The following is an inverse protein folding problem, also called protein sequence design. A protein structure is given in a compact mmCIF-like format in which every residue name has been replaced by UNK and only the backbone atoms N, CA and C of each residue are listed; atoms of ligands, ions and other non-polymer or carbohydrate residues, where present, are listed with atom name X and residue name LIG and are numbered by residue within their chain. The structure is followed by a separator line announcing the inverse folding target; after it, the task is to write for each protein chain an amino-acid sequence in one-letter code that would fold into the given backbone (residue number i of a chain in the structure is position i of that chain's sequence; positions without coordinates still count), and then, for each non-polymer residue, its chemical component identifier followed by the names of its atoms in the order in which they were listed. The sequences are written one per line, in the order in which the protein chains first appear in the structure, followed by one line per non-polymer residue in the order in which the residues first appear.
data_IF_397391993274
#
_entry.id   IF_397391993274
#
_cell.length_a   1.000
_cell.length_b   1.000
_cell.length_c   1.000
_cell.angle_alpha   90.00
_cell.angle_beta   90.00
_cell.angle_gamma   90.00
#
_symmetry.space_group_name_H-M   'P 1'
#
loop_
_entity.id
_entity.type
_entity.pdbx_description
1 polymer ?
#
# COMPACT_ATOMS: atom_id res chain seq x y z
N UNK A 1 -9.98 20.35 -23.84
CA UNK A 1 -8.76 20.85 -22.64
C UNK A 1 -7.78 21.44 -23.67
N UNK A 2 -7.28 22.95 -23.31
CA UNK A 2 -5.88 23.32 -24.06
C UNK A 2 -4.75 22.55 -24.19
N UNK A 3 -4.84 22.02 -22.73
CA UNK A 3 -3.58 21.37 -22.52
C UNK A 3 -3.86 20.08 -21.59
N UNK A 4 -3.04 19.44 -21.89
CA UNK A 4 -3.17 17.99 -21.18
C UNK A 4 -1.43 18.07 -20.25
N UNK A 5 -1.49 17.72 -19.02
CA UNK A 5 -0.08 17.53 -18.31
C UNK A 5 -0.21 16.11 -17.66
N UNK A 6 1.13 15.20 -18.23
CA UNK A 6 0.74 14.27 -17.30
C UNK A 6 1.97 14.24 -16.08
N UNK A 7 1.17 13.37 -15.03
CA UNK A 7 2.32 13.56 -13.77
C UNK A 7 2.36 12.47 -12.94
N UNK A 8 3.40 11.24 -12.48
CA UNK A 8 3.81 10.00 -11.83
C UNK A 8 2.77 10.67 -10.45
N UNK A 9 2.61 9.20 -10.06
CA UNK A 9 1.95 9.27 -8.63
C UNK A 9 3.42 9.54 -7.57
N UNK A 10 4.30 8.98 -7.76
CA UNK A 10 5.17 9.44 -6.91
C UNK A 10 5.15 10.62 -6.54
N UNK A 11 5.92 11.55 -7.60
CA UNK A 11 5.90 13.28 -7.36
C UNK A 11 4.27 13.58 -6.74
N UNK A 12 3.37 13.29 -7.68
CA UNK A 12 1.82 13.71 -6.80
C UNK A 12 1.79 13.72 -5.39
N UNK A 13 2.00 12.34 -5.12
CA UNK A 13 2.25 12.00 -3.68
C UNK A 13 3.26 12.70 -2.61
N UNK A 14 4.20 13.03 -3.61
CA UNK A 14 5.75 13.78 -2.46
C UNK A 14 4.47 15.14 -2.63
N UNK A 15 4.31 15.88 -3.55
CA UNK A 15 3.90 17.25 -3.59
C UNK A 15 2.36 17.48 -2.01
N UNK A 16 1.50 16.55 -2.18
CA UNK A 16 0.87 16.34 -1.26
C UNK A 16 1.13 16.81 0.27
N UNK A 17 2.52 15.96 0.38
CA UNK A 17 2.81 15.95 1.88
C UNK A 17 3.76 17.47 1.98
N UNK A 18 3.91 18.47 0.97
CA UNK A 18 4.80 19.43 0.90
C UNK A 18 6.15 19.11 1.13
N UNK A 19 6.61 18.05 0.34
CA UNK A 19 7.55 17.25 0.00
C UNK A 19 8.64 18.51 -1.25
N UNK A 20 9.51 19.03 -1.31
CA UNK A 20 10.14 19.52 -2.11
C UNK A 20 10.49 18.34 -2.94
N UNK A 21 10.02 18.22 -4.20
CA UNK A 21 10.36 17.17 -5.37
C UNK A 21 11.95 17.93 -6.13
N UNK A 22 12.33 19.15 -5.95
CA UNK A 22 13.14 19.50 -7.13
C UNK A 22 14.86 19.44 -6.19
N UNK A 23 14.48 18.95 -4.56
CA UNK A 23 15.46 19.06 -3.53
C UNK A 23 16.52 17.71 -4.02
N UNK A 24 17.85 17.88 -3.51
CA UNK A 24 19.06 16.63 -4.37
C UNK A 24 19.18 15.69 -3.18
N UNK A 25 18.48 15.51 -1.87
CA UNK A 25 18.07 14.67 -1.10
C UNK A 25 17.23 13.53 -1.93
N UNK A 26 17.39 12.22 -1.66
CA UNK A 26 16.20 11.39 -2.20
C UNK A 26 15.00 11.04 -1.45
N UNK A 27 14.13 10.97 -1.62
CA UNK A 27 12.96 10.30 -1.24
C UNK A 27 12.36 9.19 -1.61
N UNK A 28 12.20 8.27 -0.67
CA UNK A 28 10.99 7.08 -1.35
C UNK A 28 9.62 7.41 -0.91
N UNK A 29 9.03 7.00 -2.02
CA UNK A 29 7.37 6.76 -2.00
C UNK A 29 7.11 5.39 -2.25
N UNK A 30 5.96 4.88 -1.52
CA UNK A 30 5.02 3.40 -1.36
C UNK A 30 4.00 4.12 -1.85
N UNK A 31 3.75 3.97 -2.90
CA UNK A 31 2.01 3.72 -3.44
C UNK A 31 1.27 2.79 -3.28
N UNK A 32 0.87 1.76 -2.55
CA UNK A 32 -0.15 0.46 -2.51
C UNK A 32 -1.51 1.07 -2.76
N UNK A 33 -2.39 0.77 -4.10
CA UNK A 33 -3.05 1.20 -4.71
C UNK A 33 -3.98 0.07 -4.73
N UNK A 34 -4.68 -0.07 -5.38
CA UNK A 34 -6.34 -0.90 -5.67
C UNK A 34 -5.46 -2.82 -6.35
N UNK A 35 -4.99 -2.23 -7.55
CA UNK A 35 -4.62 -3.25 -8.47
C UNK A 35 -3.13 -3.47 -8.38
N UNK A 36 -2.36 -2.31 -8.13
CA UNK A 36 -0.57 -2.64 -7.73
C UNK A 36 -0.06 -1.62 -6.68
N UNK A 37 1.20 -1.75 -6.73
CA UNK A 37 2.28 -0.92 -5.67
C UNK A 37 2.96 -0.18 -6.64
N UNK A 38 3.45 0.96 -6.51
CA UNK A 38 4.58 1.67 -7.48
C UNK A 38 5.36 1.77 -5.90
N UNK A 39 6.52 1.93 -6.44
CA UNK A 39 7.63 1.86 -5.55
C UNK A 39 8.85 3.21 -6.18
N UNK A 40 9.21 3.88 -5.64
CA UNK A 40 9.75 5.23 -6.12
C UNK A 40 11.26 5.95 -5.93
N UNK A 41 12.02 5.89 -5.79
CA UNK A 41 13.03 6.79 -5.41
C UNK A 41 13.34 8.03 -6.25
N UNK A 42 12.79 9.41 -5.34
CA UNK A 42 12.74 10.52 -6.47
C UNK A 42 13.65 11.90 -5.73
N UNK A 43 14.69 12.03 -6.93
CA UNK A 43 15.19 13.14 -6.51
C UNK A 43 15.77 14.04 -7.47
N UNK A 44 15.75 15.53 -7.04
CA UNK A 44 15.99 16.90 -8.71
C UNK A 44 15.19 16.38 -9.61
N UNK A 45 13.95 15.94 -9.14
CA UNK A 45 12.47 16.09 -10.08
C UNK A 45 13.06 15.05 -10.88
N UNK A 46 13.42 14.05 -10.52
CA UNK A 46 13.55 13.14 -11.41
C UNK A 46 13.76 11.66 -10.34
N UNK A 47 12.65 10.50 -10.87
CA UNK A 47 12.77 9.30 -10.51
C UNK A 47 14.18 8.53 -11.02
N UNK A 48 14.58 8.21 -9.99
CA UNK A 48 16.01 7.51 -9.55
C UNK A 48 15.87 6.16 -10.38
N UNK A 49 15.10 5.79 -9.20
CA UNK A 49 14.60 3.87 -9.32
C UNK A 49 13.48 3.84 -9.07
N UNK A 50 12.63 2.85 -9.83
CA UNK A 50 11.09 2.56 -9.84
C UNK A 50 11.33 1.02 -9.77
N UNK A 51 10.04 0.70 -9.09
CA UNK A 51 9.52 -0.76 -9.03
C UNK A 51 8.07 -0.39 -9.62
N UNK A 52 7.56 -1.41 -9.99
CA UNK A 52 6.08 -1.27 -10.14
C UNK A 52 5.66 -2.70 -10.17
N UNK A 53 4.59 -3.45 -8.87
CA UNK A 53 4.32 -5.25 -9.02
C UNK A 53 2.75 -4.92 -9.24
N UNK A 54 2.13 -5.77 -9.63
CA UNK A 54 0.34 -6.20 -9.96
C UNK A 54 0.19 -6.63 -8.17
N UNK A 55 0.80 -6.34 -7.33
CA UNK A 55 0.03 -6.49 -5.76
C UNK A 55 -0.55 -4.73 -5.13
N UNK A 56 -1.81 -5.10 -4.99
CA UNK A 56 -2.28 -4.48 -4.11
C UNK A 56 -3.76 -4.28 -3.34
N UNK A 57 -4.72 -3.29 -2.91
CA UNK A 57 -5.86 -3.62 -1.99
C UNK A 57 -6.38 -4.85 -2.81
N UNK A 58 -6.57 -5.41 -3.53
CA UNK A 58 -7.36 -5.95 -4.46
C UNK A 58 -6.84 -7.61 -4.22
N UNK A 59 -5.59 -7.64 -3.91
CA UNK A 59 -5.01 -8.77 -3.94
C UNK A 59 -5.11 -9.33 -2.11
N UNK A 60 -5.20 -7.94 -1.70
CA UNK A 60 -5.71 -8.59 0.00
C UNK A 60 -7.08 -9.23 -0.15
N UNK A 61 -8.04 -8.48 -0.79
CA UNK A 61 -9.11 -9.01 -1.02
C UNK A 61 -9.08 -10.58 -1.20
N UNK A 62 -8.72 -10.92 -2.36
CA UNK A 62 -8.70 -12.02 -2.98
C UNK A 62 -7.87 -13.25 -2.35
N UNK A 63 -7.23 -12.83 -1.35
CA UNK A 63 -6.21 -13.87 -0.78
C UNK A 63 -7.18 -14.28 0.60
N UNK A 64 -8.06 -13.31 0.93
CA UNK A 64 -9.33 -13.72 2.29
C UNK A 64 -10.40 -14.46 1.58
N UNK A 65 -10.79 -14.12 0.23
CA UNK A 65 -11.76 -15.26 -0.28
C UNK A 65 -11.01 -16.08 -0.18
N UNK A 66 -10.02 -16.41 -0.92
CA UNK A 66 -9.53 -18.10 -1.66
C UNK A 66 -9.18 -18.74 0.02
N UNK A 67 -8.75 -17.89 1.39
CA UNK A 67 -8.90 -18.05 2.66
C UNK A 67 -9.73 -19.38 2.53
N UNK A 68 -11.09 -18.49 2.56
CA UNK A 68 -12.02 -19.11 3.46
C UNK A 68 -12.81 -20.33 2.50
N UNK A 69 -12.55 -19.58 1.17
CA UNK A 69 -12.85 -20.87 0.09
C UNK A 69 -12.31 -22.39 0.81
N UNK A 70 -10.83 -22.14 0.54
CA UNK A 70 -9.96 -23.32 0.86
C UNK A 70 -10.24 -23.94 2.33
N UNK A 71 -10.75 -22.94 3.08
CA UNK A 71 -10.12 -23.70 4.65
C UNK A 71 -11.45 -24.22 5.11
N UNK A 72 -12.84 -23.54 4.76
CA UNK A 72 -14.02 -23.57 5.33
C UNK A 72 -15.40 -23.79 4.27
N UNK A 73 -14.46 -24.32 2.81
CA UNK A 73 -15.52 -24.05 1.85
C UNK A 73 -16.91 -23.00 1.89
N UNK A 74 -16.52 -21.78 1.88
CA UNK A 74 -17.35 -20.60 2.51
C UNK A 74 -17.59 -19.47 1.05
N UNK A 75 -18.16 -19.73 0.23
CA UNK A 75 -18.44 -18.79 -0.57
C UNK A 75 -18.63 -17.32 -0.33
N UNK A 76 -17.75 -16.42 -0.30
CA UNK A 76 -18.30 -14.57 -0.43
C UNK A 76 -17.86 -13.84 -1.44
N UNK A 77 -18.61 -12.81 -1.61
CA UNK A 77 -18.53 -11.93 -2.52
C UNK A 77 -16.96 -10.87 -2.01
N UNK A 78 -16.39 -10.58 -3.38
CA UNK A 78 -15.67 -9.73 -3.19
C UNK A 78 -15.94 -8.08 -2.31
N UNK A 79 -16.95 -7.56 -2.21
CA UNK A 79 -17.18 -6.56 -1.29
C UNK A 79 -17.24 -6.50 0.33
N UNK A 80 -17.67 -8.58 0.67
CA UNK A 80 -17.60 -8.75 1.68
C UNK A 80 -16.16 -9.14 2.70
N UNK A 81 -15.01 -9.70 1.71
CA UNK A 81 -13.60 -9.92 1.44
C UNK A 81 -13.19 -8.28 1.95
N UNK A 82 -13.04 -7.59 1.15
CA UNK A 82 -13.32 -5.94 1.38
C UNK A 82 -13.30 -5.48 2.76
N UNK A 83 -14.90 -5.82 3.16
CA UNK A 83 -14.93 -5.44 4.49
C UNK A 83 -14.27 -5.86 5.90
N UNK A 84 -14.22 -7.65 5.37
CA UNK A 84 -13.15 -8.16 6.48
C UNK A 84 -11.73 -7.87 6.33
N UNK A 85 -11.30 -7.11 5.29
CA UNK A 85 -9.52 -6.77 5.20
C UNK A 85 -9.46 -5.53 6.19
N UNK A 86 -10.67 -4.60 5.89
CA UNK A 86 -10.87 -3.03 6.53
C UNK A 86 -11.10 -3.40 8.30
N UNK A 87 -11.46 -4.27 8.44
CA UNK A 87 -12.00 -4.30 9.63
C UNK A 87 -11.12 -5.09 10.50
N UNK A 88 -10.62 -6.39 9.69
CA UNK A 88 -10.01 -7.77 10.52
C UNK A 88 -8.69 -7.67 10.00
N UNK A 89 -8.18 -7.36 8.52
CA UNK A 89 -7.23 -7.52 8.47
C UNK A 89 -5.80 -6.51 8.41
N UNK A 90 -4.55 -7.37 9.02
CA UNK A 90 -3.87 -7.06 9.72
C UNK A 90 -2.04 -7.82 9.20
N UNK A 91 -1.26 -6.53 8.64
CA UNK A 91 0.03 -7.51 7.80
C UNK A 91 0.65 -8.10 8.96
N UNK A 92 0.10 -8.21 10.52
CA UNK A 92 1.47 -8.71 11.29
C UNK A 92 0.27 -9.41 11.95
N UNK A 93 0.59 -10.63 12.26
CA UNK A 93 -0.55 -11.67 13.21
C UNK A 93 -0.12 -11.31 14.97
N UNK A 94 -1.60 -11.52 15.84
CA UNK A 94 -1.07 -11.59 17.21
C UNK A 94 -1.41 -9.71 17.59
N UNK A 95 -2.14 -8.97 17.00
CA UNK A 95 -2.23 -7.54 17.47
C UNK A 95 -3.01 -7.61 18.94
N UNK A 96 -1.96 -6.65 19.88
CA UNK A 96 -2.63 -6.39 21.04
C UNK A 96 -4.25 -5.97 21.37
N UNK A 97 -4.62 -5.54 20.67
CA UNK A 97 -6.04 -5.14 20.59
C UNK A 97 -7.13 -5.41 19.24
N UNK A 98 -6.73 -6.72 18.82
CA UNK A 98 -7.47 -7.21 17.91
C UNK A 98 -8.84 -7.67 18.03
N UNK A 99 -10.06 -7.66 17.19
CA UNK A 99 -11.08 -7.88 17.58
C UNK A 99 -10.53 -9.76 17.75
N UNK A 100 -11.52 -10.05 18.60
CA UNK A 100 -11.13 -11.60 19.09
C UNK A 100 -11.73 -12.94 18.06
N UNK A 101 -12.66 -12.51 17.76
CA UNK A 101 -13.51 -12.81 16.81
C UNK A 101 -14.57 -12.29 15.24
N UNK A 102 -14.29 -12.27 14.16
CA UNK A 102 -15.68 -11.82 13.06
C UNK A 102 -16.08 -13.10 12.54
N UNK A 103 -17.33 -13.07 12.89
CA UNK A 103 -18.55 -14.09 11.75
C UNK A 103 -18.58 -13.90 10.47
N UNK A 104 -18.75 -14.49 9.58
CA UNK A 104 -18.92 -14.64 8.58
C UNK A 104 -19.90 -15.59 8.00
N UNK A 105 -20.94 -15.29 7.23
CA UNK A 105 -22.07 -16.12 6.37
C UNK A 105 -22.25 -16.06 5.21
N UNK A 106 -22.38 -17.06 4.88
CA UNK A 106 -22.00 -17.34 3.78
C UNK A 106 -22.47 -18.62 3.47
N UNK A 107 -23.41 -19.25 1.59
CA UNK A 107 -23.15 -20.32 1.31
C UNK A 107 -22.19 -21.55 1.24
N UNK A 108 -21.96 -23.16 1.64
CA UNK A 108 -20.95 -23.70 1.49
C UNK A 108 -21.06 -23.72 -0.01
N UNK A 109 -20.21 -24.65 -0.17
CA UNK A 109 -19.78 -24.47 -1.97
C UNK A 109 -20.48 -25.73 -2.40
N UNK A 110 -20.69 -26.61 -1.73
CA UNK A 110 -20.92 -27.97 -1.98
C UNK A 110 -22.61 -28.30 -2.16
N UNK A 111 -22.95 -27.83 -0.90
CA UNK A 111 -24.37 -28.24 -0.18
C UNK A 111 -25.31 -26.95 -0.51
N UNK A 112 -24.78 -25.73 -0.80
CA UNK A 112 -25.49 -24.46 -0.81
C UNK A 112 -25.96 -23.95 0.96
N UNK A 113 -25.31 -24.96 1.85
CA UNK A 113 -26.36 -24.65 3.13
C UNK A 113 -25.90 -23.16 3.53
N UNK A 114 -26.75 -22.41 4.03
CA UNK A 114 -25.98 -21.57 4.96
C UNK A 114 -25.01 -21.97 5.92
N UNK A 115 -24.27 -21.49 6.06
CA UNK A 115 -22.96 -21.71 7.35
C UNK A 115 -22.73 -20.57 7.98
N UNK A 116 -21.84 -20.78 9.21
CA UNK A 116 -21.21 -19.44 9.58
C UNK A 116 -20.18 -19.82 10.26
N UNK A 117 -18.96 -19.15 9.94
CA UNK A 117 -17.75 -19.37 10.42
C UNK A 117 -17.27 -17.96 11.38
N UNK A 118 -16.26 -18.02 12.39
CA UNK A 118 -15.52 -17.52 12.94
C UNK A 118 -14.63 -17.67 12.20
N UNK A 119 -13.78 -16.51 12.37
CA UNK A 119 -12.52 -15.93 11.93
C UNK A 119 -11.79 -15.27 13.09
N UNK A 120 -10.26 -15.38 13.30
CA UNK A 120 -9.60 -15.10 14.41
C UNK A 120 -8.44 -13.81 12.96
N UNK A 121 -8.22 -12.64 13.37
CA UNK A 121 -7.28 -11.66 13.09
C UNK A 121 -6.15 -12.73 12.78
N UNK A 122 -5.66 -13.71 13.29
CA UNK A 122 -4.40 -14.47 13.25
C UNK A 122 -4.19 -15.02 11.76
N UNK A 123 -5.24 -15.89 11.45
CA UNK A 123 -5.84 -16.48 10.64
C UNK A 123 -6.08 -15.53 8.59
N UNK A 124 -6.40 -14.60 9.33
CA UNK A 124 -6.84 -13.45 8.31
C UNK A 124 -5.05 -12.69 7.92
N UNK A 125 -4.51 -12.52 9.06
CA UNK A 125 -2.62 -12.63 8.97
C UNK A 125 -2.25 -13.35 8.00
N UNK A 126 -2.19 -14.41 8.34
CA UNK A 126 -1.69 -15.65 7.52
C UNK A 126 -1.90 -15.49 5.98
N UNK A 127 -3.08 -15.72 5.92
CA UNK A 127 -3.42 -15.21 4.14
C UNK A 127 -2.97 -14.35 3.67
N UNK A 128 -2.75 -12.81 4.37
CA UNK A 128 -2.47 -11.49 3.56
C UNK A 128 -0.69 -11.85 3.48
N UNK A 129 -0.15 -12.83 4.51
CA UNK A 129 1.56 -13.28 4.22
C UNK A 129 2.03 -13.19 3.07
N UNK A 130 1.59 -13.62 1.73
CA UNK A 130 1.88 -13.58 0.23
C UNK A 130 1.83 -12.68 -0.40
N UNK A 131 0.66 -11.56 -0.36
CA UNK A 131 1.16 -10.17 -0.69
C UNK A 131 2.03 -9.74 -0.14
N UNK A 132 1.71 -9.58 1.58
CA UNK A 132 3.17 -8.50 2.04
C UNK A 132 4.07 -8.73 1.97
N UNK A 133 4.71 -9.73 2.39
CA UNK A 133 6.04 -10.73 1.56
C UNK A 133 6.63 -9.73 0.14
N UNK A 134 5.35 -9.91 -0.79
CA UNK A 134 5.94 -9.79 -2.09
C UNK A 134 6.03 -8.13 -1.98
N UNK A 135 5.24 -7.77 -1.21
CA UNK A 135 5.31 -5.83 -1.20
C UNK A 135 6.83 -5.77 -0.91
N UNK A 136 6.99 -6.16 0.65
CA UNK A 136 8.55 -6.14 1.09
C UNK A 136 10.18 -6.64 0.29
N UNK A 137 9.53 -7.65 -1.10
CA UNK A 137 10.86 -7.93 -1.15
C UNK A 137 11.04 -6.90 -2.35
N UNK A 138 10.01 -5.95 -2.76
CA UNK A 138 10.09 -5.18 -3.96
C UNK A 138 10.54 -4.14 -3.72
N UNK A 139 10.26 -3.62 -2.00
CA UNK A 139 10.74 -2.58 -1.16
C UNK A 139 12.29 -2.47 -0.89
N UNK A 140 12.91 -3.62 -0.98
CA UNK A 140 13.77 -4.64 -0.81
C UNK A 140 14.69 -4.46 -1.91
N UNK A 141 14.36 -4.27 -3.28
CA UNK A 141 14.63 -4.71 -4.39
C UNK A 141 15.08 -2.99 -4.63
N UNK A 142 14.13 -2.17 -4.73
CA UNK A 142 14.48 -0.68 -4.94
C UNK A 142 15.64 0.15 -4.20
N UNK A 143 15.69 -0.38 -2.61
CA UNK A 143 16.19 -0.03 -1.65
C UNK A 143 17.70 -0.72 -2.19
N UNK A 144 18.01 -1.95 -2.37
CA UNK A 144 19.50 -2.41 -3.23
C UNK A 144 19.86 -1.71 -4.46
N UNK A 145 19.05 -1.15 -4.84
CA UNK A 145 19.51 -0.55 -6.32
C UNK A 145 19.55 0.77 -6.64
N UNK A 146 19.09 1.28 -5.45
CA UNK A 146 18.97 2.85 -4.35
C UNK A 146 21.08 3.20 -4.62
N UNK A 147 21.58 4.36 -5.07
CA UNK A 147 22.72 4.81 -4.95
C UNK A 147 23.28 5.32 -3.58
N UNK A 148 23.66 5.00 -3.09
CA UNK A 148 24.68 4.68 -1.65
C UNK A 148 23.83 6.72 -1.09
N UNK A 149 23.88 7.41 -1.75
CA UNK A 149 24.14 8.77 -1.09
C UNK A 149 22.87 9.20 -0.66
N UNK A 150 21.75 8.40 -1.83
CA UNK A 150 19.96 8.55 -2.00
C UNK A 150 19.39 8.23 -0.61
N UNK A 151 20.35 6.64 -0.62
CA UNK A 151 19.96 5.38 0.88
C UNK A 151 20.06 6.13 2.23
N UNK A 152 21.38 6.76 2.23
CA UNK A 152 21.36 7.53 3.02
C UNK A 152 20.88 8.40 3.97
N UNK A 153 20.00 8.99 2.25
CA UNK A 153 19.19 10.00 3.08
C UNK A 153 17.88 9.85 3.24
N UNK A 154 17.20 9.13 2.58
CA UNK A 154 16.21 7.72 2.85
C UNK A 154 15.96 7.15 4.11
N UNK A 155 17.43 6.86 5.03
CA UNK A 155 17.36 6.17 6.33
C UNK A 155 17.35 7.38 7.55
N UNK A 156 17.91 9.05 7.31
CA UNK A 156 18.03 9.56 7.69
C UNK A 156 16.39 10.53 8.02
N UNK A 157 15.83 10.31 6.55
CA UNK A 157 14.82 10.83 6.63
C UNK A 157 13.32 9.73 6.87
N UNK A 158 12.80 9.00 6.17
CA UNK A 158 11.87 8.09 6.30
C UNK A 158 11.25 7.60 5.10
N UNK A 159 10.17 6.43 4.79
CA UNK A 159 9.82 6.15 3.68
C UNK A 159 8.35 6.38 3.80
N UNK A 160 7.77 7.30 2.88
CA UNK A 160 6.35 7.53 2.34
C UNK A 160 5.59 7.15 2.01
N UNK A 161 4.29 6.48 2.46
CA UNK A 161 3.50 4.83 2.58
C UNK A 161 2.26 5.66 2.41
N UNK A 162 1.38 5.30 1.05
CA UNK A 162 0.33 6.09 0.72
C UNK A 162 -0.52 5.26 -0.26
N UNK A 163 -1.70 5.27 -0.24
CA UNK A 163 -2.52 4.48 -1.55
C UNK A 163 -3.67 3.66 -0.17
N UNK A 164 -4.62 3.27 -1.04
CA UNK A 164 -5.94 2.83 -0.34
C UNK A 164 -5.13 1.53 -0.10
N UNK A 165 -4.10 0.83 0.07
CA UNK A 165 -3.87 -0.71 0.26
C UNK A 165 -2.99 -0.42 1.37
N UNK A 166 -2.50 0.22 1.82
CA UNK A 166 -1.49 1.49 2.72
C UNK A 166 -2.22 1.19 4.24
N UNK A 167 -3.60 1.41 4.25
CA UNK A 167 -4.51 1.65 5.30
C UNK A 167 -4.41 0.22 5.75
N UNK A 168 -4.13 -0.93 5.06
CA UNK A 168 -3.71 -2.59 6.05
C UNK A 168 -3.28 -2.37 7.22
N UNK A 169 -4.31 -2.34 8.52
CA UNK A 169 -3.34 -2.79 9.64
C UNK A 169 -2.09 -3.31 9.90
N UNK A 170 -1.20 -2.12 10.99
CA UNK A 170 0.48 -2.44 10.84
C UNK A 170 1.34 -2.64 9.91
N UNK A 171 0.76 -2.54 8.55
CA UNK A 171 1.87 -2.64 7.51
C UNK A 171 2.94 -1.35 7.40
N UNK A 172 2.87 -0.46 8.17
CA UNK A 172 3.66 0.66 8.35
C UNK A 172 4.88 -0.19 9.04
N UNK A 173 4.42 -1.02 10.32
CA UNK A 173 5.37 -1.60 11.20
C UNK A 173 5.82 -3.02 10.74
N UNK A 174 5.39 -3.35 9.91
CA UNK A 174 5.64 -4.41 8.91
C UNK A 174 6.62 -4.30 7.73
N UNK A 175 6.57 -2.99 7.08
CA UNK A 175 7.80 -2.31 6.63
C UNK A 175 9.02 -1.87 7.11
N UNK A 176 8.88 -1.00 8.67
CA UNK A 176 9.80 -0.76 8.97
C UNK A 176 10.41 -1.55 9.82
N UNK A 177 9.94 -2.84 10.40
CA UNK A 177 10.61 -4.52 10.45
C UNK A 177 11.49 -5.09 9.55
N UNK A 178 11.09 -4.84 8.34
CA UNK A 178 12.04 -5.21 7.30
C UNK A 178 13.16 -4.63 6.96
N UNK A 179 13.04 -3.37 6.84
CA UNK A 179 13.75 -2.51 5.97
C UNK A 179 14.60 -1.76 7.18
N UNK A 180 14.45 -1.48 8.71
CA UNK A 180 14.99 -1.21 9.66
C UNK A 180 15.40 0.10 9.30
N UNK A 181 14.17 1.09 8.39
CA UNK A 181 13.92 2.53 8.21
C UNK A 181 12.45 3.10 8.56
N UNK A 182 12.29 4.34 8.74
CA UNK A 182 11.12 4.37 9.61
C UNK A 182 10.18 4.83 8.12
N UNK A 183 8.79 4.01 8.54
CA UNK A 183 7.89 4.68 7.07
C UNK A 183 6.63 5.32 7.84
N UNK A 184 6.54 6.26 7.30
CA UNK A 184 5.46 7.35 7.48
C UNK A 184 4.50 7.21 6.28
N UNK A 185 3.03 6.77 7.22
CA UNK A 185 1.75 7.11 6.91
C UNK A 185 1.59 8.22 5.92
N UNK A 186 1.25 8.72 5.06
CA UNK A 186 0.83 10.23 4.42
C UNK A 186 -0.55 10.51 5.18
N UNK A 187 -0.90 11.77 5.32
CA UNK A 187 -2.08 12.26 5.57
C UNK A 187 -2.97 11.73 4.27
N UNK A 188 -4.54 11.09 4.60
CA UNK A 188 -5.36 10.88 3.70
C UNK A 188 -4.76 10.37 2.56
N UNK A 189 -4.24 8.95 2.87
CA UNK A 189 -3.53 7.99 2.06
C UNK A 189 -4.31 7.75 0.37
N UNK A 190 -5.57 7.26 0.88
CA UNK A 190 -6.65 7.59 -0.77
C UNK A 190 -6.77 8.74 -1.46
N UNK A 191 -6.45 9.65 -1.25
CA UNK A 191 -6.43 11.13 -1.88
C UNK A 191 -5.26 11.74 -2.08
N UNK A 192 -4.48 11.01 -1.92
CA UNK A 192 -2.62 12.19 -1.56
C UNK A 192 -2.82 12.07 -3.37
N UNK A 193 -2.48 11.47 -3.98
CA UNK A 193 -2.15 11.57 -5.41
C UNK A 193 -3.14 12.34 -6.25
N UNK A 194 -4.89 12.26 -5.61
CA UNK A 194 -5.20 13.90 -6.29
C UNK A 194 -4.99 14.93 -6.02
N UNK A 195 -4.38 15.58 -4.32
CA UNK A 195 -4.55 16.11 -3.24
C UNK A 195 -3.38 17.04 -4.07
N UNK A 196 -2.11 15.98 -4.78
CA UNK A 196 -0.90 16.47 -5.42
C UNK A 196 -0.72 17.25 -6.78
N UNK A 197 -1.83 16.28 -7.64
CA UNK A 197 -2.46 16.92 -8.55
C UNK A 197 -2.62 18.43 -8.64
N UNK A 198 -3.68 18.49 -7.71
CA UNK A 198 -4.34 19.64 -7.18
C UNK A 198 -3.58 21.03 -7.04
N UNK A 199 -2.74 20.71 -5.83
CA UNK A 199 -1.80 21.47 -5.30
C UNK A 199 -0.24 21.79 -7.04
N UNK A 200 -0.23 20.88 -7.57
CA UNK A 200 0.72 21.24 -8.56
C UNK A 200 -0.50 22.08 -9.57
N UNK A 201 -1.47 21.95 -10.15
CA UNK A 201 -2.16 22.38 -11.28
C UNK A 201 -2.24 23.92 -10.48
N UNK A 202 -1.89 24.37 -9.36
CA UNK A 202 -2.46 25.92 -8.65
C UNK A 202 -1.08 26.64 -8.75
N UNK A 203 0.04 25.37 -8.82
CA UNK A 203 1.42 26.78 -9.44
C UNK A 203 1.96 25.93 -10.80
N UNK A 204 1.68 25.64 -12.02
CA UNK A 204 2.20 24.85 -12.73
C UNK A 204 3.69 25.09 -13.32
N UNK A 205 3.92 27.05 -12.83
CA UNK A 205 5.45 27.45 -13.01
C UNK A 205 6.58 26.54 -12.03
N UNK A 206 6.20 26.53 -10.80
CA UNK A 206 6.87 25.95 -9.80
C UNK A 206 7.40 24.01 -10.14
N UNK A 207 6.31 23.77 -10.99
CA UNK A 207 6.23 22.24 -11.63
C UNK A 207 6.35 22.03 -12.90
N UNK A 208 7.23 22.81 -13.39
CA UNK A 208 7.60 22.79 -14.95
C UNK A 208 7.92 21.30 -15.62
N UNK A 209 8.63 20.16 -14.65
CA UNK A 209 9.07 18.60 -14.92
C UNK A 209 7.44 17.80 -15.10
N UNK A 210 6.25 18.84 -15.31
CA UNK A 210 5.19 18.19 -15.52
C UNK A 210 4.61 18.38 -17.00
N UNK A 211 4.54 17.47 -18.07
CA UNK A 211 5.10 17.92 -19.37
C UNK A 211 4.88 16.84 -20.07
#
# INVERSE_FOLDING_TARGET
CNNVFLMESPFATAISQGLDVSDVRGKMIIDIGGAKTQIAVICMSGIVVEKCISIGGDSFSRVIQNGLQREYNIKISEQIAEKIKKNFGTAIPNMENAPSEYVVRGPHIITAEPIEIKLSSTEIAEWLNEPTISIENAVSDVLERTPPELFNDIVDGCIWLTGGGSLLHNLPELLEKKTKIKVKLVDDPFHSVARGVETAMNDLNKYQFIG
#
